data_IF_118231320437
#
_entry.id   IF_118231320437
#
_cell.length_a   1.000
_cell.length_b   1.000
_cell.length_c   1.000
_cell.angle_alpha   90.00
_cell.angle_beta   90.00
_cell.angle_gamma   90.00
#
_symmetry.space_group_name_H-M   'P 1'
#
loop_
_entity.id
_entity.type
_entity.pdbx_description
1 polymer ?
#
# COMPACT_ATOMS: atom_id res chain seq x y z
N UNK A 1 -47.29 56.26 -31.68
CA UNK A 1 -48.25 56.45 -29.82
C UNK A 1 -47.80 55.97 -29.12
N UNK A 2 -47.85 57.16 -27.99
CA UNK A 2 -47.44 56.46 -26.58
C UNK A 2 -48.03 55.08 -26.24
N UNK A 3 -47.95 54.88 -24.91
CA UNK A 3 -47.35 55.26 -23.52
C UNK A 3 -46.59 53.93 -22.85
N UNK A 4 -45.36 53.76 -22.12
CA UNK A 4 -45.96 55.21 -20.29
C UNK A 4 -46.78 54.25 -19.61
N UNK A 5 -46.12 53.89 -18.34
CA UNK A 5 -46.94 52.84 -17.36
C UNK A 5 -45.82 52.47 -16.26
N UNK A 6 -45.71 53.26 -15.12
CA UNK A 6 -44.75 53.54 -14.06
C UNK A 6 -45.37 53.17 -12.78
N UNK A 7 -45.02 52.29 -11.74
CA UNK A 7 -44.76 52.28 -10.59
C UNK A 7 -44.33 50.89 -9.63
N UNK A 8 -43.77 50.99 -8.64
CA UNK A 8 -43.54 51.29 -7.40
C UNK A 8 -44.59 50.55 -6.89
N UNK A 9 -44.37 50.13 -5.70
CA UNK A 9 -43.38 50.41 -4.15
C UNK A 9 -43.82 48.69 -3.40
N UNK A 10 -42.87 48.61 -2.38
CA UNK A 10 -42.36 48.35 -1.03
C UNK A 10 -41.79 47.14 -0.64
N UNK A 11 -40.79 47.25 -0.22
CA UNK A 11 -40.33 47.17 1.33
C UNK A 11 -40.87 46.00 2.07
N UNK A 12 -39.81 45.18 3.07
CA UNK A 12 -39.63 44.97 4.14
C UNK A 12 -38.49 44.95 4.93
N UNK A 13 -37.24 45.65 5.41
CA UNK A 13 -36.34 45.19 6.14
C UNK A 13 -36.58 44.03 7.74
N UNK A 14 -35.61 43.61 7.57
CA UNK A 14 -35.51 43.33 9.17
C UNK A 14 -33.66 43.15 9.44
N UNK A 15 -33.62 44.13 10.07
CA UNK A 15 -32.85 44.41 11.04
C UNK A 15 -32.45 44.00 12.74
N UNK A 16 -31.95 43.15 12.58
CA UNK A 16 -31.68 43.11 14.66
C UNK A 16 -29.44 42.85 14.38
N UNK A 17 -29.51 43.70 15.68
CA UNK A 17 -28.26 44.21 16.05
C UNK A 17 -28.20 43.71 17.23
N UNK A 18 -26.78 43.18 17.50
CA UNK A 18 -25.79 43.11 18.73
C UNK A 18 -26.23 42.56 19.90
N UNK A 19 -25.50 41.84 20.57
CA UNK A 19 -24.76 41.89 21.81
C UNK A 19 -23.74 40.58 22.14
N UNK A 20 -22.51 41.59 22.06
CA UNK A 20 -21.22 41.43 22.28
C UNK A 20 -21.13 40.44 23.77
N UNK A 21 -19.63 39.31 23.60
CA UNK A 21 -19.42 38.64 24.41
C UNK A 21 -17.74 38.41 23.79
N UNK A 22 -16.87 39.31 24.21
CA UNK A 22 -15.26 39.34 24.01
C UNK A 22 -15.03 38.37 25.48
N UNK A 23 -14.36 37.23 24.75
CA UNK A 23 -14.13 36.38 25.77
C UNK A 23 -12.29 36.07 25.29
N UNK A 24 -11.60 36.88 25.37
CA UNK A 24 -10.41 36.61 25.02
C UNK A 24 -9.67 35.60 26.14
N UNK A 25 -8.93 34.31 25.32
CA UNK A 25 -8.40 33.47 25.48
C UNK A 25 -7.30 33.66 24.86
N UNK A 26 -6.34 33.75 25.49
CA UNK A 26 -4.30 33.96 25.36
C UNK A 26 -4.78 31.87 25.40
N UNK A 27 -4.92 31.44 24.39
CA UNK A 27 -4.10 30.16 23.93
C UNK A 27 -3.17 30.63 22.58
N UNK A 28 -1.95 30.41 23.31
CA UNK A 28 -1.35 29.68 22.05
C UNK A 28 -1.89 29.09 21.35
N UNK A 29 -2.40 28.89 20.77
CA UNK A 29 -2.86 28.05 19.60
C UNK A 29 -1.73 28.24 18.60
N UNK A 30 -0.70 26.94 18.33
CA UNK A 30 0.11 26.21 17.42
C UNK A 30 -1.37 26.26 15.94
N UNK A 31 -1.37 27.22 14.99
CA UNK A 31 -1.96 26.97 14.17
C UNK A 31 -2.13 25.59 13.15
N UNK A 32 -2.96 25.11 13.65
CA UNK A 32 -2.51 23.21 12.75
C UNK A 32 -2.33 24.53 11.10
N UNK A 33 -1.44 24.36 11.05
CA UNK A 33 -1.41 24.09 9.32
C UNK A 33 -1.88 22.72 9.07
N UNK A 34 -3.19 23.43 8.19
CA UNK A 34 -3.69 22.40 7.54
C UNK A 34 -2.87 21.83 6.58
N UNK A 35 -2.07 21.12 6.35
CA UNK A 35 -1.17 20.52 5.38
C UNK A 35 -2.79 19.48 4.47
N UNK A 36 -3.34 20.49 3.86
CA UNK A 36 -3.96 19.75 2.63
C UNK A 36 -3.74 18.24 2.55
N UNK A 37 -4.59 17.41 2.94
CA UNK A 37 -4.21 15.95 2.83
C UNK A 37 -4.19 15.61 1.42
N UNK A 38 -3.02 15.25 0.73
CA UNK A 38 -2.32 14.58 -0.37
C UNK A 38 -3.47 14.04 -1.02
N UNK A 39 -4.23 14.21 -2.22
CA UNK A 39 -4.73 13.54 -2.15
C UNK A 39 -4.74 12.16 -3.32
N UNK A 40 -5.14 11.39 -3.10
CA UNK A 40 -4.39 9.76 -3.98
C UNK A 40 -5.58 9.69 -4.72
N UNK A 41 -5.04 9.67 -5.93
CA UNK A 41 -6.00 9.36 -7.33
C UNK A 41 -5.25 7.88 -7.82
N UNK A 42 -6.26 7.03 -7.72
CA UNK A 42 -6.00 5.62 -8.29
C UNK A 42 -6.15 5.96 -10.00
N UNK A 43 -4.94 5.80 -10.58
CA UNK A 43 -5.39 5.03 -12.03
C UNK A 43 -5.44 3.67 -12.90
N UNK A 44 -6.51 2.96 -13.39
CA UNK A 44 -6.53 1.91 -13.74
C UNK A 44 -6.11 2.31 -15.16
N UNK A 45 -5.86 1.11 -15.93
CA UNK A 45 -6.04 0.91 -16.98
C UNK A 45 -7.20 1.42 -18.38
N UNK A 46 -8.25 1.51 -17.64
CA UNK A 46 -9.28 2.27 -18.36
C UNK A 46 -9.10 3.68 -18.30
N UNK A 47 -8.32 4.05 -17.38
CA UNK A 47 -7.63 5.80 -17.15
C UNK A 47 -6.66 6.09 -18.02
N UNK A 48 -6.32 5.31 -18.97
CA UNK A 48 -4.82 5.77 -20.07
C UNK A 48 -5.50 5.59 -21.01
N UNK A 49 -5.15 6.36 -21.68
CA UNK A 49 -5.93 6.70 -23.53
C UNK A 49 -6.84 8.21 -23.49
N UNK A 50 -7.07 8.28 -25.19
CA UNK A 50 -7.58 9.36 -25.36
C UNK A 50 -8.30 9.73 -24.56
N UNK A 51 -9.22 8.71 -23.87
CA UNK A 51 -10.64 9.29 -23.13
C UNK A 51 -10.35 9.01 -21.24
N UNK A 52 -9.51 8.63 -21.09
CA UNK A 52 -8.61 8.82 -19.64
C UNK A 52 -8.30 10.09 -19.08
N UNK A 53 -8.42 10.26 -17.92
CA UNK A 53 -7.46 11.00 -17.08
C UNK A 53 -6.28 11.57 -17.16
N UNK A 54 -5.44 10.17 -17.68
CA UNK A 54 -4.15 10.39 -18.72
C UNK A 54 -4.09 9.83 -19.76
N UNK A 55 -3.38 10.25 -20.57
CA UNK A 55 -3.04 10.69 -21.91
C UNK A 55 -2.30 9.61 -22.37
N UNK A 56 -1.90 9.07 -23.58
CA UNK A 56 -1.29 8.11 -24.24
C UNK A 56 -0.83 9.23 -25.81
N UNK A 57 -0.04 10.39 -25.15
CA UNK A 57 0.63 11.10 -26.23
C UNK A 57 0.61 10.97 -27.83
N UNK A 58 1.23 9.62 -27.62
CA UNK A 58 1.27 9.29 -29.37
C UNK A 58 0.02 8.84 -29.90
N UNK A 59 -1.25 8.28 -28.89
CA UNK A 59 -2.37 8.46 -29.78
C UNK A 59 -3.23 9.34 -30.19
N UNK A 60 -2.39 10.14 -29.35
CA UNK A 60 -3.40 11.82 -29.51
C UNK A 60 -2.25 12.67 -30.40
N UNK A 61 -0.96 12.80 -30.31
CA UNK A 61 -0.30 13.76 -31.35
C UNK A 61 0.81 12.57 -31.60
N UNK A 62 0.45 11.39 -32.60
CA UNK A 62 2.07 11.26 -33.30
C UNK A 62 3.00 11.42 -34.07
N UNK A 63 4.41 11.96 -32.95
CA UNK A 63 5.69 12.33 -34.20
C UNK A 63 6.50 11.66 -34.12
N UNK A 64 6.32 10.01 -33.53
CA UNK A 64 7.18 8.78 -33.45
C UNK A 64 6.30 7.47 -33.42
N UNK A 65 7.02 6.32 -33.81
CA UNK A 65 6.52 5.33 -33.54
C UNK A 65 6.21 4.32 -31.54
N UNK A 66 5.05 4.34 -31.45
CA UNK A 66 4.75 4.11 -30.07
C UNK A 66 5.72 2.86 -29.51
N UNK A 67 5.65 3.14 -28.53
CA UNK A 67 6.39 2.12 -27.49
C UNK A 67 5.24 1.72 -26.55
N UNK A 68 5.59 1.26 -25.58
CA UNK A 68 4.57 0.39 -24.79
C UNK A 68 4.09 1.30 -23.71
N UNK A 69 2.96 1.94 -23.32
CA UNK A 69 2.09 2.63 -22.42
C UNK A 69 1.49 2.07 -21.95
N UNK A 70 1.30 1.52 -20.53
CA UNK A 70 0.27 0.22 -20.09
C UNK A 70 0.73 1.01 -18.01
N UNK A 71 -0.34 0.01 -17.89
CA UNK A 71 -0.49 0.08 -16.21
C UNK A 71 -0.09 -1.91 -15.86
N UNK A 72 0.82 -2.06 -15.71
CA UNK A 72 2.02 -3.46 -15.34
C UNK A 72 1.33 -3.73 -14.10
N UNK A 73 1.80 -5.13 -13.44
CA UNK A 73 1.35 -5.90 -12.53
C UNK A 73 2.49 -5.42 -11.13
N UNK A 74 3.60 -4.89 -12.19
CA UNK A 74 4.92 -4.54 -11.11
C UNK A 74 4.27 -3.71 -9.96
N UNK A 75 4.51 -4.36 -8.70
CA UNK A 75 4.71 -3.79 -7.39
C UNK A 75 5.41 -2.06 -7.43
N UNK A 76 4.68 -0.90 -7.60
CA UNK A 76 5.22 0.17 -6.58
C UNK A 76 5.79 0.00 -5.32
N UNK A 77 6.50 1.05 -4.45
CA UNK A 77 6.96 0.45 -3.37
C UNK A 77 6.18 0.90 -2.34
N UNK A 78 4.93 1.61 -2.06
CA UNK A 78 4.28 2.08 -1.37
C UNK A 78 2.91 1.15 -1.29
N UNK A 79 2.14 1.07 -2.66
CA UNK A 79 0.73 0.94 -2.50
C UNK A 79 0.95 -1.06 -2.93
N UNK A 80 2.31 -1.18 -3.08
CA UNK A 80 2.04 -2.77 -4.08
C UNK A 80 1.54 -3.13 -5.16
N UNK A 81 0.31 -2.73 -5.92
CA UNK A 81 -0.61 -2.53 -6.35
C UNK A 81 -0.66 -2.70 -7.97
N UNK A 82 0.38 -2.29 -8.46
CA UNK A 82 1.25 -1.53 -9.88
C UNK A 82 1.61 -1.05 -10.07
N UNK A 83 2.24 -0.41 -11.45
CA UNK A 83 2.67 0.84 -11.74
C UNK A 83 2.73 1.13 -13.36
N UNK A 84 2.66 2.16 -13.64
CA UNK A 84 2.80 2.67 -15.38
C UNK A 84 4.23 1.67 -15.33
N UNK A 85 3.79 1.35 -16.44
CA UNK A 85 4.78 0.95 -17.41
C UNK A 85 5.10 1.54 -18.53
N UNK A 86 6.37 2.46 -19.21
CA UNK A 86 6.40 2.64 -19.76
C UNK A 86 7.94 2.22 -20.61
N UNK A 87 7.81 1.60 -21.82
CA UNK A 87 9.00 0.75 -22.39
C UNK A 87 8.91 1.57 -24.21
N UNK A 88 10.45 1.67 -24.67
CA UNK A 88 10.96 1.77 -25.66
C UNK A 88 11.44 0.51 -26.67
N UNK A 89 11.72 0.29 -27.97
CA UNK A 89 12.16 -0.25 -28.95
C UNK A 89 13.15 1.29 -29.35
N UNK A 90 14.17 0.30 -29.99
CA UNK A 90 14.77 1.27 -31.52
C UNK A 90 13.61 2.10 -31.91
N UNK A 91 14.01 3.92 -31.81
CA UNK A 91 13.40 4.69 -32.72
C UNK A 91 11.91 5.14 -32.10
N UNK A 92 11.40 4.38 -30.97
CA UNK A 92 10.37 4.64 -30.35
C UNK A 92 10.23 5.80 -29.25
N UNK A 93 9.12 5.62 -28.95
CA UNK A 93 8.67 6.79 -27.85
C UNK A 93 7.48 6.12 -27.13
N UNK A 94 7.43 6.20 -25.92
CA UNK A 94 6.41 6.53 -24.82
C UNK A 94 6.21 7.72 -23.83
N UNK A 95 4.89 7.86 -23.82
CA UNK A 95 4.57 9.16 -23.14
C UNK A 95 3.04 9.02 -22.18
N UNK A 96 3.42 9.22 -21.42
CA UNK A 96 2.04 9.21 -20.96
C UNK A 96 1.24 10.74 -19.64
N UNK A 97 0.51 11.59 -19.65
CA UNK A 97 0.37 12.93 -19.74
C UNK A 97 -1.17 13.09 -18.82
N UNK A 98 -0.34 14.01 -17.91
CA UNK A 98 -2.35 14.42 -16.97
C UNK A 98 -2.14 16.30 -17.13
N UNK A 99 -2.83 16.62 -18.10
CA UNK A 99 -3.25 17.88 -17.73
C UNK A 99 -3.94 18.92 -16.43
N UNK A 100 -3.61 19.67 -16.06
CA UNK A 100 -3.59 20.16 -14.73
C UNK A 100 -5.22 20.72 -14.48
N UNK A 101 -5.34 21.33 -16.08
CA UNK A 101 -6.99 21.42 -16.38
C UNK A 101 -7.08 21.67 -17.55
N UNK A 102 -8.66 21.36 -17.85
CA UNK A 102 -9.08 21.46 -19.62
C UNK A 102 -9.10 22.52 -20.10
N UNK A 103 -8.72 23.31 -19.36
CA UNK A 103 -8.62 25.43 -20.06
C UNK A 103 -7.66 25.22 -20.72
N UNK A 104 -6.31 24.60 -20.53
CA UNK A 104 -4.71 25.04 -20.79
C UNK A 104 -4.48 26.17 -20.28
N UNK A 105 -4.54 26.58 -18.95
CA UNK A 105 -4.27 27.66 -18.28
C UNK A 105 -2.83 27.41 -17.84
N UNK A 106 -1.46 27.85 -17.75
CA UNK A 106 -0.68 27.29 -17.02
C UNK A 106 -0.95 27.22 -15.62
N UNK A 107 -0.57 26.40 -14.71
CA UNK A 107 -0.56 26.72 -13.52
C UNK A 107 1.09 26.97 -12.79
N UNK A 108 1.04 28.22 -12.47
CA UNK A 108 2.54 28.59 -11.74
C UNK A 108 3.58 27.90 -11.50
N UNK A 109 4.18 27.67 -11.66
CA UNK A 109 5.24 26.69 -11.20
C UNK A 109 5.99 26.78 -9.66
N UNK A 110 6.38 27.61 -9.15
CA UNK A 110 6.47 27.84 -7.67
C UNK A 110 5.32 27.04 -6.87
N UNK A 111 4.62 27.72 -6.46
CA UNK A 111 3.14 26.83 -6.30
C UNK A 111 3.28 25.54 -6.33
N UNK A 112 3.61 24.73 -7.44
CA UNK A 112 3.41 23.59 -7.50
C UNK A 112 4.37 22.49 -7.22
N UNK A 113 5.80 23.52 -7.58
CA UNK A 113 6.88 22.59 -6.06
C UNK A 113 6.81 23.21 -4.88
N UNK A 114 6.47 24.15 -4.35
CA UNK A 114 5.87 23.81 -3.10
C UNK A 114 5.29 23.25 -2.76
N UNK A 115 3.98 22.72 -2.95
CA UNK A 115 3.12 21.50 -3.09
C UNK A 115 3.53 19.89 -2.84
N UNK A 116 5.36 20.33 -3.33
CA UNK A 116 5.97 18.50 -3.41
C UNK A 116 6.15 18.24 -4.24
N UNK A 117 6.37 18.58 -6.01
CA UNK A 117 6.72 17.62 -7.42
C UNK A 117 7.51 16.35 -7.04
N UNK A 118 6.71 15.06 -7.20
CA UNK A 118 7.71 13.48 -7.00
C UNK A 118 7.62 12.99 -7.60
N UNK A 119 7.70 11.93 -7.63
CA UNK A 119 7.37 10.27 -8.26
C UNK A 119 8.60 9.20 -7.95
N UNK A 120 8.07 8.16 -8.21
CA UNK A 120 8.79 6.75 -8.11
C UNK A 120 8.98 6.60 -9.57
N UNK A 121 10.36 6.03 -9.50
CA UNK A 121 10.92 5.36 -10.79
C UNK A 121 11.59 4.19 -10.30
N UNK A 122 11.42 3.13 -11.41
CA UNK A 122 12.27 2.01 -11.52
C UNK A 122 13.18 1.37 -13.11
N UNK A 123 14.24 2.16 -12.98
CA UNK A 123 14.83 1.64 -14.56
C UNK A 123 14.86 -0.18 -14.45
N UNK A 124 14.57 -0.94 -15.25
CA UNK A 124 14.72 -2.61 -15.30
C UNK A 124 15.73 -2.80 -16.02
N UNK A 125 16.86 -3.53 -15.68
CA UNK A 125 18.00 -4.12 -16.25
C UNK A 125 17.71 -5.11 -17.82
N UNK A 126 16.20 -5.41 -17.22
CA UNK A 126 15.31 -6.57 -17.91
C UNK A 126 14.40 -5.77 -18.98
N UNK A 127 15.35 -5.88 -20.91
CA UNK A 127 14.61 -5.25 -21.86
C UNK A 127 15.56 -4.04 -21.79
N UNK A 128 16.19 -3.56 -21.07
CA UNK A 128 16.44 -2.40 -21.46
C UNK A 128 18.12 -2.57 -21.68
N UNK A 129 18.28 -1.87 -23.20
CA UNK A 129 20.32 -1.91 -23.54
C UNK A 129 20.77 -0.91 -22.70
N UNK A 130 20.07 0.37 -22.10
CA UNK A 130 20.65 1.49 -21.36
C UNK A 130 19.65 1.94 -20.30
N UNK A 131 21.29 1.97 -19.13
CA UNK A 131 20.34 1.53 -17.60
C UNK A 131 20.85 2.69 -16.82
N UNK A 132 21.67 3.95 -17.12
CA UNK A 132 22.01 5.06 -16.39
C UNK A 132 21.10 6.09 -17.08
N UNK A 133 20.53 6.45 -17.55
CA UNK A 133 18.87 6.60 -17.63
C UNK A 133 17.58 6.00 -17.19
N UNK A 134 16.62 7.02 -17.08
CA UNK A 134 15.41 6.16 -16.57
C UNK A 134 14.11 7.31 -17.03
N UNK A 135 12.59 7.16 -16.81
CA UNK A 135 12.02 7.58 -16.79
C UNK A 135 12.18 8.97 -16.83
N UNK A 136 11.84 9.95 -17.58
CA UNK A 136 11.78 11.49 -17.18
C UNK A 136 10.11 12.11 -16.68
N UNK A 137 10.47 12.85 -15.51
CA UNK A 137 8.90 13.82 -15.58
C UNK A 137 9.00 14.74 -16.32
N UNK A 138 8.52 15.33 -17.21
CA UNK A 138 8.80 16.52 -17.95
C UNK A 138 6.93 17.32 -17.31
N UNK A 139 7.22 19.01 -17.61
CA UNK A 139 6.17 20.01 -17.79
C UNK A 139 6.00 20.67 -18.94
N UNK A 140 5.12 20.41 -19.66
CA UNK A 140 4.73 21.25 -20.73
C UNK A 140 4.56 22.52 -19.95
N UNK A 141 5.56 23.81 -20.22
CA UNK A 141 5.48 25.15 -19.77
C UNK A 141 5.82 26.23 -20.80
N UNK A 142 5.03 26.88 -20.36
CA UNK A 142 4.59 28.63 -21.01
C UNK A 142 5.62 29.56 -20.73
N UNK A 143 7.15 29.90 -21.29
CA UNK A 143 7.74 30.76 -20.65
C UNK A 143 8.47 31.58 -21.91
N UNK A 144 7.37 32.63 -22.48
CA UNK A 144 7.21 33.16 -23.42
C UNK A 144 6.50 32.39 -24.79
N UNK A 145 6.25 31.47 -25.10
CA UNK A 145 6.54 30.85 -25.72
C UNK A 145 6.10 29.10 -24.74
N UNK A 146 5.44 27.96 -26.20
CA UNK A 146 5.67 26.60 -25.38
C UNK A 146 6.98 26.04 -25.35
N UNK A 147 7.29 25.50 -23.98
CA UNK A 147 8.73 24.63 -24.44
C UNK A 147 8.04 23.33 -23.28
N UNK A 148 9.46 22.02 -23.17
CA UNK A 148 8.88 21.20 -22.32
C UNK A 148 10.55 21.60 -21.56
N UNK A 149 10.17 21.26 -19.69
CA UNK A 149 11.27 20.89 -19.28
C UNK A 149 11.40 19.47 -18.71
N UNK A 150 12.28 19.17 -19.12
CA UNK A 150 12.81 17.85 -18.52
C UNK A 150 13.46 17.39 -17.27
N UNK A 151 12.50 16.80 -16.24
CA UNK A 151 13.59 15.99 -15.29
C UNK A 151 13.91 14.92 -15.88
N UNK A 152 15.27 14.43 -15.45
CA UNK A 152 15.56 13.24 -15.87
C UNK A 152 16.41 12.34 -14.26
N UNK A 153 16.23 11.54 -14.35
CA UNK A 153 16.96 10.79 -12.86
C UNK A 153 18.39 10.49 -13.03
N UNK A 154 18.78 10.22 -14.53
CA UNK A 154 20.37 10.21 -14.47
C UNK A 154 21.11 11.50 -14.43
N UNK A 155 20.61 12.78 -14.25
CA UNK A 155 21.33 14.04 -14.40
C UNK A 155 20.94 14.22 -12.95
N UNK A 156 20.49 13.84 -11.98
CA UNK A 156 19.90 14.45 -10.56
C UNK A 156 19.90 12.98 -9.59
N UNK A 157 20.31 13.28 -8.62
CA UNK A 157 20.03 12.52 -7.63
C UNK A 157 18.56 12.27 -6.86
N UNK A 158 17.97 11.13 -6.04
CA UNK A 158 17.43 10.60 -5.74
C UNK A 158 16.76 11.25 -4.36
N UNK A 159 15.91 11.38 -3.85
CA UNK A 159 15.33 12.01 -2.36
C UNK A 159 16.14 11.44 -1.50
N UNK A 160 17.54 10.81 -1.58
CA UNK A 160 18.28 10.29 -0.60
C UNK A 160 19.76 10.79 -1.02
N UNK A 161 19.75 11.70 -1.99
CA UNK A 161 21.24 11.47 -2.63
C UNK A 161 21.98 10.63 -3.44
N UNK A 162 21.39 9.49 -3.55
CA UNK A 162 21.91 8.74 -4.42
C UNK A 162 21.49 9.06 -5.80
N UNK A 163 22.61 8.70 -6.67
CA UNK A 163 22.30 8.26 -7.98
C UNK A 163 21.47 7.54 -8.59
N UNK A 164 21.37 7.89 -10.07
CA UNK A 164 20.36 6.27 -10.74
C UNK A 164 20.63 5.17 -10.58
N UNK A 165 20.07 4.01 -10.21
CA UNK A 165 20.71 3.00 -9.81
C UNK A 165 19.19 1.97 -10.44
N UNK A 166 19.44 0.84 -11.35
CA UNK A 166 19.02 0.43 -11.65
C UNK A 166 18.28 -1.53 -11.00
N UNK A 167 17.29 -1.54 -11.36
CA UNK A 167 16.87 -2.74 -10.53
C UNK A 167 16.54 -2.44 -9.09
N UNK A 168 16.28 -0.83 -8.97
CA UNK A 168 15.79 -0.19 -7.41
C UNK A 168 14.77 0.56 -7.45
N UNK A 169 13.39 0.92 -6.86
CA UNK A 169 12.63 1.98 -6.62
C UNK A 169 13.48 2.52 -5.85
N UNK A 170 13.48 4.38 -6.98
CA UNK A 170 14.17 5.05 -6.57
C UNK A 170 13.09 6.24 -6.20
N UNK A 171 12.61 7.40 -5.01
CA UNK A 171 11.96 8.52 -5.05
C UNK A 171 12.64 9.54 -5.57
N UNK A 172 12.31 10.41 -6.29
CA UNK A 172 12.46 11.37 -7.21
C UNK A 172 11.57 12.65 -6.68
N UNK A 173 12.45 13.46 -6.11
CA UNK A 173 11.26 14.91 -5.78
C UNK A 173 12.16 16.58 -6.30
N UNK A 174 11.60 16.59 -6.82
CA UNK A 174 11.95 18.12 -7.85
C UNK A 174 12.19 19.02 -6.68
N UNK A 175 13.35 20.35 -6.76
CA UNK A 175 13.59 20.75 -5.93
C UNK A 175 14.06 21.91 -6.59
N UNK A 176 14.44 23.38 -6.15
CA UNK A 176 15.10 24.68 -6.71
C UNK A 176 16.14 24.44 -7.65
N UNK A 177 16.79 23.56 -7.08
CA UNK A 177 18.41 23.15 -7.37
C UNK A 177 18.08 22.14 -8.23
N UNK A 178 17.03 20.99 -8.59
CA UNK A 178 16.91 20.45 -9.66
C UNK A 178 17.28 20.47 -11.14
N UNK A 179 18.39 19.52 -11.48
CA UNK A 179 18.65 20.39 -13.30
C UNK A 179 17.76 19.43 -13.62
N UNK A 180 17.33 20.65 -14.69
CA UNK A 180 16.33 20.08 -16.08
C UNK A 180 16.90 20.87 -16.96
N UNK A 181 16.27 20.13 -18.07
CA UNK A 181 16.29 19.97 -19.80
C UNK A 181 14.98 20.63 -20.37
N UNK A 182 15.76 22.12 -21.07
CA UNK A 182 14.44 22.94 -21.73
C UNK A 182 14.44 22.51 -23.40
N UNK A 183 13.26 22.11 -23.85
CA UNK A 183 13.57 21.74 -25.43
C UNK A 183 13.45 23.30 -26.30
N UNK A 184 13.41 24.00 -26.15
CA UNK A 184 13.36 25.23 -26.61
C UNK A 184 14.20 26.27 -25.54
N UNK A 185 14.70 27.10 -26.37
CA UNK A 185 15.91 28.20 -25.93
C UNK A 185 14.62 28.99 -24.72
N UNK A 186 14.92 29.07 -23.55
CA UNK A 186 14.44 30.33 -22.42
C UNK A 186 15.17 30.78 -21.80
N UNK A 187 15.01 32.29 -21.94
CA UNK A 187 15.33 33.15 -20.81
C UNK A 187 16.86 33.04 -20.96
N UNK A 188 18.15 32.94 -21.97
CA UNK A 188 19.19 33.00 -22.16
C UNK A 188 19.95 31.33 -21.85
N UNK A 189 18.87 30.64 -21.54
CA UNK A 189 19.47 28.84 -21.49
C UNK A 189 19.08 28.46 -23.04
N UNK A 190 19.67 27.82 -23.98
CA UNK A 190 20.05 27.17 -25.40
C UNK A 190 18.70 26.08 -25.35
N UNK A 191 18.19 26.16 -26.76
CA UNK A 191 17.17 24.55 -26.43
C UNK A 191 17.97 23.31 -26.49
N UNK A 192 17.75 22.34 -25.69
CA UNK A 192 18.52 21.21 -25.03
C UNK A 192 19.36 21.55 -23.68
N UNK A 193 19.64 22.94 -23.72
CA UNK A 193 20.53 23.08 -22.44
C UNK A 193 19.91 22.78 -21.62
N UNK A 194 20.71 22.72 -20.40
CA UNK A 194 20.68 22.33 -18.62
C UNK A 194 20.60 23.76 -17.69
N UNK A 195 19.80 23.56 -16.76
CA UNK A 195 19.57 24.60 -15.73
C UNK A 195 18.76 24.44 -14.59
N UNK A 196 19.12 24.70 -13.76
CA UNK A 196 18.62 24.53 -12.24
C UNK A 196 16.85 25.07 -12.11
N UNK A 197 16.09 24.44 -11.56
CA UNK A 197 15.10 24.50 -11.94
C UNK A 197 14.24 25.78 -11.32
N UNK A 198 14.69 26.29 -10.43
CA UNK A 198 14.53 27.68 -9.71
C UNK A 198 14.73 28.43 -11.14
N UNK A 199 15.31 28.27 -12.18
CA UNK A 199 15.78 29.53 -13.31
C UNK A 199 14.36 29.25 -13.94
N UNK A 200 14.02 28.28 -14.30
CA UNK A 200 12.26 27.93 -14.95
C UNK A 200 11.54 28.45 -14.32
N UNK A 201 11.06 28.43 -12.98
CA UNK A 201 10.64 28.87 -12.16
C UNK A 201 10.31 30.46 -12.13
N UNK A 202 11.53 31.58 -12.23
CA UNK A 202 11.39 32.77 -12.40
C UNK A 202 10.87 33.10 -14.11
N UNK A 203 11.46 32.33 -15.15
CA UNK A 203 11.38 32.95 -16.19
C UNK A 203 9.92 32.14 -17.22
N UNK A 204 9.09 31.43 -16.68
CA UNK A 204 7.90 30.64 -16.73
C UNK A 204 7.03 30.93 -16.29
N UNK A 205 5.78 31.38 -16.79
CA UNK A 205 4.21 31.98 -16.24
C UNK A 205 3.70 30.31 -15.78
N UNK A 206 3.91 29.32 -15.94
CA UNK A 206 3.77 27.94 -15.69
C UNK A 206 3.54 26.66 -16.14
N UNK A 207 3.02 25.53 -15.98
CA UNK A 207 3.18 24.56 -16.43
C UNK A 207 1.58 24.18 -16.86
N UNK A 208 1.89 23.28 -17.77
CA UNK A 208 0.07 23.05 -17.86
C UNK A 208 -0.45 21.73 -17.46
N UNK A 209 0.89 20.77 -16.85
CA UNK A 209 0.42 19.40 -16.91
C UNK A 209 1.60 18.66 -16.51
N UNK A 210 1.61 17.26 -15.99
CA UNK A 210 3.26 16.36 -16.27
C UNK A 210 2.94 15.55 -16.79
N UNK A 211 3.85 14.98 -17.53
CA UNK A 211 4.09 13.98 -18.52
C UNK A 211 5.58 12.79 -17.96
N UNK A 212 4.94 11.82 -17.87
CA UNK A 212 5.93 10.52 -17.60
C UNK A 212 6.59 10.24 -19.10
N UNK A 213 7.79 10.33 -19.62
CA UNK A 213 8.23 10.37 -20.99
C UNK A 213 9.47 9.21 -20.69
N UNK A 214 9.27 8.44 -21.58
CA UNK A 214 10.96 7.55 -21.93
C UNK A 214 10.83 8.20 -23.38
N UNK A 215 12.15 8.98 -24.35
CA UNK A 215 11.73 8.73 -25.44
C UNK A 215 13.21 9.71 -26.01
N UNK A 216 13.98 9.24 -27.14
CA UNK A 216 15.45 9.89 -27.56
C UNK A 216 16.15 9.38 -26.67
N UNK A 217 16.83 8.09 -26.36
CA UNK A 217 17.83 7.75 -25.74
C UNK A 217 19.30 8.51 -26.06
N UNK A 218 19.37 9.70 -27.51
CA UNK A 218 21.09 9.98 -27.59
C UNK A 218 21.32 8.51 -28.64
N UNK A 219 21.18 7.72 -28.51
CA UNK A 219 21.76 6.27 -28.87
C UNK A 219 19.94 6.00 -29.91
N UNK A 220 19.89 5.67 -31.13
CA UNK A 220 18.85 5.31 -32.08
C UNK A 220 18.29 4.04 -32.27
N UNK A 221 19.54 3.10 -31.41
CA UNK A 221 19.03 1.75 -31.10
C UNK A 221 18.99 1.19 -29.71
N UNK A 222 18.81 2.17 -28.75
CA UNK A 222 18.44 2.37 -27.49
C UNK A 222 17.32 1.56 -26.83
N UNK A 223 16.90 0.76 -26.19
CA UNK A 223 15.77 0.34 -25.49
C UNK A 223 15.85 0.11 -23.89
N UNK A 224 14.76 0.69 -23.35
CA UNK A 224 14.37 1.12 -21.91
C UNK A 224 12.97 0.77 -21.81
N UNK A 225 13.04 -0.24 -20.29
CA UNK A 225 12.12 -1.05 -19.88
C UNK A 225 12.08 0.04 -18.19
N UNK A 226 10.84 1.09 -17.94
CA UNK A 226 10.65 1.51 -16.77
C UNK A 226 9.61 1.43 -16.67
N UNK A 227 9.34 1.19 -14.85
CA UNK A 227 8.46 1.70 -14.32
C UNK A 227 7.98 3.02 -13.67
N UNK A 228 7.04 3.73 -13.50
CA UNK A 228 6.87 4.66 -13.00
C UNK A 228 5.40 4.86 -11.62
N UNK A 229 5.57 5.55 -10.68
CA UNK A 229 4.39 5.48 -9.53
C UNK A 229 4.52 6.45 -8.70
N UNK A 230 3.23 6.94 -7.99
CA UNK A 230 2.90 8.02 -7.22
C UNK A 230 3.62 9.32 -7.53
N UNK A 231 3.06 9.97 -9.03
CA UNK A 231 3.39 10.98 -9.57
C UNK A 231 2.62 11.97 -8.54
N UNK A 232 3.01 13.28 -8.34
CA UNK A 232 2.74 13.84 -6.90
C UNK A 232 3.24 15.03 -7.64
N UNK A 233 1.79 15.75 -8.11
CA UNK A 233 2.20 17.16 -8.21
C UNK A 233 0.45 17.71 -8.46
N UNK A 234 0.23 19.52 -8.40
CA UNK A 234 -0.84 19.84 -7.68
C UNK A 234 -1.47 19.62 -6.77
N UNK A 235 -0.72 18.82 -5.82
CA UNK A 235 -1.32 18.38 -4.20
C UNK A 235 -2.24 16.82 -4.57
N UNK A 236 -2.04 16.45 -5.80
CA UNK A 236 -2.34 14.93 -6.17
C UNK A 236 -1.07 14.25 -6.28
N UNK A 237 -1.40 12.45 -5.71
CA UNK A 237 -0.77 11.78 -6.26
C UNK A 237 -1.51 10.96 -6.88
N UNK A 238 -0.87 10.14 -8.46
CA UNK A 238 -1.11 9.34 -8.85
C UNK A 238 -0.50 7.75 -8.89
N UNK A 239 -1.66 7.17 -8.48
CA UNK A 239 -1.71 5.69 -8.01
C UNK A 239 -1.56 4.79 -9.17
N UNK A 240 -0.95 4.35 -9.77
CA UNK A 240 -0.92 3.45 -11.47
C UNK A 240 -1.41 2.02 -10.61
N UNK A 241 -2.57 1.53 -10.78
CA UNK A 241 -3.04 0.28 -10.15
C UNK A 241 -3.78 -0.75 -11.06
N UNK A 242 -3.24 -2.21 -10.83
CA UNK A 242 -3.99 -3.09 -12.04
C UNK A 242 -5.48 -2.81 -10.83
N UNK A 243 -6.26 -3.71 -11.46
CA UNK A 243 -7.94 -4.04 -10.72
C UNK A 243 -7.91 -5.38 -10.07
N UNK A 244 -6.92 -5.95 -10.21
CA UNK A 244 -7.53 -6.76 -9.49
C UNK A 244 -6.74 -7.30 -8.00
N UNK A 245 -7.53 -7.94 -7.31
CA UNK A 245 -6.63 -7.63 -5.90
C UNK A 245 -6.36 -9.45 -5.36
N UNK A 246 -5.52 -9.28 -5.04
CA UNK A 246 -5.15 -10.75 -3.77
C UNK A 246 -6.20 -10.73 -2.60
N UNK A 247 -6.52 -11.95 -2.51
CA UNK A 247 -7.49 -12.35 -1.35
C UNK A 247 -6.71 -13.54 -0.87
N UNK A 248 -6.40 -13.62 0.24
CA UNK A 248 -6.77 -14.73 1.77
C UNK A 248 -7.52 -15.82 1.70
N UNK A 249 -7.54 -17.00 2.41
CA UNK A 249 -8.26 -17.96 3.01
C UNK A 249 -7.61 -18.84 3.59
N UNK A 250 -8.19 -18.59 5.25
CA UNK A 250 -7.85 -19.56 6.20
C UNK A 250 -8.75 -20.59 6.92
N UNK A 251 -8.18 -21.45 7.09
CA UNK A 251 -8.59 -22.48 7.64
C UNK A 251 -8.42 -23.09 8.95
N UNK A 252 -8.59 -22.35 10.27
CA UNK A 252 -8.19 -23.38 11.44
C UNK A 252 -8.99 -24.23 12.31
N UNK A 253 -8.41 -25.11 12.97
CA UNK A 253 -9.20 -26.20 13.87
C UNK A 253 -10.54 -25.40 14.70
N UNK A 254 -11.68 -25.76 14.46
CA UNK A 254 -12.89 -25.34 15.00
C UNK A 254 -12.17 -25.40 17.23
N UNK A 255 -11.60 -26.49 17.61
CA UNK A 255 -11.06 -26.87 18.38
C UNK A 255 -9.46 -27.48 19.13
N UNK A 256 -8.78 -26.51 19.94
CA UNK A 256 -7.90 -26.87 20.44
C UNK A 256 -7.87 -27.63 21.67
N UNK A 257 -8.06 -28.66 22.19
CA UNK A 257 -7.85 -29.10 23.22
C UNK A 257 -6.45 -28.87 24.31
N UNK A 258 -6.37 -28.06 25.25
CA UNK A 258 -5.24 -27.70 26.07
C UNK A 258 -4.67 -29.29 26.28
N UNK A 259 -3.02 -29.58 26.13
CA UNK A 259 -2.44 -30.67 26.35
C UNK A 259 -2.62 -32.20 25.45
N UNK A 260 -3.83 -31.50 24.55
CA UNK A 260 -3.95 -32.61 23.47
C UNK A 260 -2.72 -32.39 22.07
N UNK A 261 -2.47 -33.03 21.20
CA UNK A 261 -1.77 -33.36 19.86
C UNK A 261 -1.63 -31.61 19.02
N UNK A 262 -1.24 -31.54 18.25
CA UNK A 262 -1.08 -30.14 17.18
C UNK A 262 -2.29 -30.77 16.33
N UNK A 263 -3.08 -29.32 16.00
CA UNK A 263 -4.32 -30.04 14.71
C UNK A 263 -3.98 -28.73 13.27
N UNK A 264 -4.17 -29.42 12.45
CA UNK A 264 -3.59 -28.56 11.05
C UNK A 264 -4.08 -27.16 10.74
N UNK A 265 -4.15 -26.47 10.54
CA UNK A 265 -4.18 -25.16 9.94
C UNK A 265 -4.06 -24.67 8.64
N UNK A 266 -4.09 -23.93 7.94
CA UNK A 266 -3.77 -24.01 6.57
C UNK A 266 -4.42 -22.20 5.78
N UNK A 267 -3.07 -21.60 5.39
CA UNK A 267 -3.52 -20.07 4.77
C UNK A 267 -3.04 -20.70 3.41
N UNK A 268 -4.20 -20.09 2.39
CA UNK A 268 -3.78 -19.61 1.02
C UNK A 268 -3.87 -18.18 0.61
N UNK A 269 -3.26 -17.74 -0.09
CA UNK A 269 -3.28 -16.50 -1.25
C UNK A 269 -3.64 -16.47 -2.51
N UNK A 270 -4.49 -16.16 -3.03
CA UNK A 270 -4.70 -16.32 -4.36
C UNK A 270 -5.19 -14.90 -5.26
N UNK A 271 -3.81 -14.58 -6.34
CA UNK A 271 -4.22 -13.46 -7.10
C UNK A 271 -4.28 -13.51 -7.84
N UNK A 272 -5.82 -12.89 -8.54
CA UNK A 272 -6.33 -12.84 -9.87
C UNK A 272 -5.45 -12.38 -11.08
N UNK A 273 -5.80 -13.09 -12.25
CA UNK A 273 -4.81 -12.85 -13.48
C UNK A 273 -4.67 -11.49 -13.69
N UNK A 274 -5.01 -10.31 -13.35
CA UNK A 274 -5.30 -9.08 -13.33
C UNK A 274 -4.90 -8.23 -12.45
N UNK A 275 -4.15 -9.12 -11.10
CA UNK A 275 -3.57 -8.48 -9.87
C UNK A 275 -2.19 -8.31 -9.70
N UNK A 276 -1.09 -7.95 -8.77
CA UNK A 276 -0.68 -7.34 -8.86
C UNK A 276 0.44 -8.26 -8.65
N UNK A 277 2.13 -8.31 -9.03
CA UNK A 277 3.18 -9.11 -8.62
C UNK A 277 3.97 -8.81 -7.40
N UNK A 278 3.59 -9.62 -6.44
CA UNK A 278 4.26 -10.11 -4.91
C UNK A 278 5.18 -10.64 -4.91
N UNK A 279 6.94 -9.95 -4.90
CA UNK A 279 8.19 -10.82 -4.94
C UNK A 279 8.59 -10.91 -3.39
N UNK A 280 9.35 -11.65 -2.84
CA UNK A 280 9.83 -12.62 -1.70
C UNK A 280 8.91 -12.55 -0.60
N UNK A 281 7.61 -13.49 -0.67
CA UNK A 281 6.61 -13.53 -0.23
C UNK A 281 6.64 -14.28 1.09
N UNK A 282 5.96 -14.23 2.34
CA UNK A 282 5.85 -14.58 3.60
C UNK A 282 4.67 -14.65 4.17
N UNK A 283 4.72 -15.34 4.94
CA UNK A 283 3.57 -15.34 5.70
C UNK A 283 3.38 -14.74 7.43
N UNK A 284 3.15 -13.60 7.57
CA UNK A 284 2.93 -12.64 9.01
C UNK A 284 1.48 -13.69 9.93
N UNK A 285 1.80 -14.16 10.87
CA UNK A 285 0.90 -14.77 11.56
C UNK A 285 0.63 -14.04 12.93
N UNK A 286 -0.61 -13.55 13.24
CA UNK A 286 -0.69 -13.00 14.51
C UNK A 286 -2.05 -13.64 15.16
N UNK A 287 -1.73 -13.87 16.49
CA UNK A 287 -2.47 -14.85 17.13
C UNK A 287 -3.28 -14.23 18.73
N UNK A 288 -4.60 -13.85 18.89
CA UNK A 288 -5.01 -13.26 19.70
C UNK A 288 -6.10 -13.90 20.85
N UNK A 289 -5.72 -14.46 21.88
CA UNK A 289 -6.05 -15.53 22.72
C UNK A 289 -6.81 -14.81 23.15
N UNK A 290 -7.60 -15.93 24.57
CA UNK A 290 -8.53 -15.54 26.46
C UNK A 290 -7.02 -14.81 26.74
N UNK A 291 -7.19 -13.63 27.95
CA UNK A 291 -6.35 -13.19 28.90
C UNK A 291 -5.66 -13.95 29.57
N UNK A 292 -4.91 -13.37 29.69
CA UNK A 292 -3.41 -14.43 30.25
C UNK A 292 -2.94 -15.55 29.40
N UNK A 293 -3.08 -15.89 27.97
CA UNK A 293 -2.50 -16.48 26.88
C UNK A 293 -0.98 -16.10 27.04
N UNK A 294 0.21 -16.71 27.05
CA UNK A 294 1.74 -16.19 27.21
C UNK A 294 2.17 -17.36 25.47
N UNK A 295 3.41 -16.74 25.26
CA UNK A 295 3.79 -17.33 23.81
C UNK A 295 4.23 -18.78 24.26
N UNK A 296 4.50 -19.26 25.28
CA UNK A 296 5.01 -20.52 25.90
C UNK A 296 3.89 -21.74 25.83
N UNK A 297 2.74 -21.28 25.69
CA UNK A 297 1.65 -21.66 26.13
C UNK A 297 0.84 -22.52 24.55
N UNK A 298 1.27 -21.53 23.42
CA UNK A 298 1.14 -22.42 22.54
C UNK A 298 1.87 -22.77 21.87
N UNK A 299 1.75 -23.88 20.55
CA UNK A 299 2.82 -24.11 19.89
C UNK A 299 2.79 -24.10 18.73
N UNK A 300 3.63 -23.36 18.01
CA UNK A 300 3.04 -23.00 16.29
C UNK A 300 4.49 -24.16 15.55
N UNK A 301 3.80 -24.58 14.88
CA UNK A 301 4.53 -25.88 13.64
C UNK A 301 4.53 -25.16 12.22
N UNK A 302 5.49 -25.04 11.65
CA UNK A 302 5.35 -24.88 9.97
C UNK A 302 6.65 -25.47 9.29
N UNK A 303 6.44 -26.29 8.56
CA UNK A 303 7.35 -27.29 7.81
C UNK A 303 7.87 -27.96 8.67
N UNK A 304 7.55 -28.73 9.76
CA UNK A 304 7.93 -29.60 10.99
C UNK A 304 9.42 -28.32 11.46
N UNK A 305 9.35 -27.06 11.71
CA UNK A 305 9.91 -26.43 12.23
C UNK A 305 9.11 -25.72 13.40
N UNK A 306 9.36 -25.45 14.57
CA UNK A 306 8.73 -24.39 15.31
C UNK A 306 8.86 -23.01 15.14
N UNK A 307 7.42 -22.60 15.29
CA UNK A 307 7.83 -20.69 14.89
C UNK A 307 7.60 -19.98 15.91
N UNK A 308 8.48 -19.20 15.95
CA UNK A 308 8.96 -18.61 17.44
C UNK A 308 7.73 -17.22 17.84
N UNK A 309 7.14 -17.29 18.72
CA UNK A 309 6.09 -16.52 18.74
C UNK A 309 6.52 -15.62 19.56
N UNK A 310 6.19 -14.07 19.81
CA UNK A 310 6.50 -12.68 20.21
C UNK A 310 5.44 -12.30 20.47
N UNK A 311 5.61 -11.78 22.04
CA UNK A 311 4.41 -11.26 22.67
C UNK A 311 4.13 -9.17 22.23
N UNK A 312 3.23 -8.99 21.56
CA UNK A 312 3.53 -7.56 21.57
C UNK A 312 2.25 -6.99 22.30
N UNK A 313 2.65 -5.75 22.32
CA UNK A 313 1.76 -4.74 23.64
C UNK A 313 0.72 -4.83 23.91
N UNK A 314 0.02 -5.35 22.74
CA UNK A 314 -2.02 -5.23 22.97
C UNK A 314 -1.91 -7.10 23.32
N UNK A 315 -1.10 -7.61 23.20
CA UNK A 315 -1.26 -8.92 24.07
C UNK A 315 -1.15 -10.04 23.18
N UNK A 316 -1.16 -9.56 21.96
CA UNK A 316 -1.13 -10.62 21.04
C UNK A 316 0.10 -11.57 20.64
N UNK A 317 0.06 -12.60 19.77
CA UNK A 317 1.23 -12.93 20.08
C UNK A 317 1.88 -13.56 18.17
N UNK A 318 2.78 -12.68 17.68
CA UNK A 318 3.29 -12.91 16.34
C UNK A 318 4.51 -13.90 15.85
N UNK A 319 4.53 -13.98 14.81
CA UNK A 319 5.21 -15.05 14.28
C UNK A 319 5.36 -14.94 12.70
N UNK A 320 6.49 -15.62 12.48
CA UNK A 320 6.73 -15.84 10.60
C UNK A 320 6.18 -17.04 10.65
N UNK A 321 5.57 -17.69 9.75
CA UNK A 321 5.34 -18.73 9.31
C UNK A 321 5.96 -18.71 7.43
N UNK A 322 6.79 -19.86 7.53
CA UNK A 322 7.43 -20.14 6.55
C UNK A 322 6.62 -20.70 5.26
N UNK A 323 6.39 -19.71 4.39
CA UNK A 323 5.64 -20.29 2.98
C UNK A 323 6.37 -21.71 2.38
N UNK A 324 5.82 -22.53 2.33
CA UNK A 324 6.07 -23.46 1.44
C UNK A 324 5.67 -23.89 0.41
N UNK A 325 5.96 -22.55 -0.69
CA UNK A 325 6.11 -22.74 -2.16
C UNK A 325 7.27 -23.45 -2.21
N UNK A 326 7.03 -24.35 -2.76
CA UNK A 326 8.65 -24.99 -3.69
C UNK A 326 9.39 -24.12 -4.18
N UNK A 327 9.94 -23.43 -3.08
CA UNK A 327 11.26 -22.80 -3.21
C UNK A 327 10.86 -21.52 -3.93
N UNK A 328 10.98 -20.08 -3.04
CA UNK A 328 11.29 -18.34 -3.76
C UNK A 328 10.92 -18.32 -4.55
N UNK A 329 10.15 -16.99 -5.06
CA UNK A 329 9.85 -15.71 -3.98
C UNK A 329 9.39 -14.73 -5.43
N UNK A 330 7.45 -15.18 -5.73
CA UNK A 330 6.95 -14.55 -5.83
C UNK A 330 5.48 -15.19 -5.89
N UNK A 331 4.38 -14.75 -5.85
CA UNK A 331 2.75 -14.68 -5.88
C UNK A 331 2.96 -13.94 -7.44
N UNK A 332 2.27 -14.27 -8.26
CA UNK A 332 2.93 -13.67 -10.00
C UNK A 332 0.72 -13.84 -9.82
N UNK A 333 0.84 -12.96 -10.86
CA UNK A 333 -0.83 -12.38 -11.20
C UNK A 333 -1.31 -13.80 -11.59
N UNK A 334 -2.40 -14.24 -11.30
CA UNK A 334 -3.16 -15.79 -11.34
C UNK A 334 -2.94 -16.82 -10.66
N UNK A 335 -1.83 -16.65 -9.97
CA UNK A 335 -1.11 -17.31 -9.27
C UNK A 335 -1.79 -17.51 -7.62
N UNK A 336 -1.22 -18.75 -6.74
CA UNK A 336 -1.54 -19.16 -5.71
C UNK A 336 -0.26 -19.65 -4.96
N UNK A 337 -0.40 -19.23 -3.27
CA UNK A 337 0.93 -19.36 -2.52
C UNK A 337 -0.12 -19.76 -1.72
N UNK A 338 0.61 -20.19 -0.40
CA UNK A 338 0.16 -20.18 1.06
C UNK A 338 0.99 -21.10 1.86
N UNK A 339 0.68 -21.49 3.45
CA UNK A 339 1.78 -22.04 4.35
C UNK A 339 0.58 -22.84 5.01
N UNK A 340 0.86 -24.32 4.92
CA UNK A 340 0.86 -24.99 5.96
C UNK A 340 1.17 -24.92 7.31
N UNK A 341 0.52 -25.10 8.59
CA UNK A 341 0.64 -25.24 9.98
C UNK A 341 -0.14 -26.04 10.66
N UNK A 342 0.48 -26.11 11.85
CA UNK A 342 -0.27 -26.13 13.12
C UNK A 342 -0.41 -25.68 14.41
N UNK A 343 -1.44 -26.09 14.79
CA UNK A 343 -1.82 -25.36 16.32
C UNK A 343 -1.75 -26.37 17.90
N UNK A 344 -1.43 -25.84 18.45
CA UNK A 344 -1.52 -26.58 20.22
C UNK A 344 -1.52 -25.67 21.02
N UNK A 345 -1.94 -26.65 21.89
CA UNK A 345 -2.18 -25.64 23.38
C UNK A 345 -1.49 -26.23 24.53
N UNK A 346 -0.90 -26.25 25.29
CA UNK A 346 -0.06 -26.59 26.22
C UNK A 346 -1.18 -27.00 27.34
N UNK A 347 -0.78 -27.73 28.07
CA UNK A 347 -1.67 -27.94 29.27
C UNK A 347 -1.53 -26.78 30.25
N UNK A 348 -2.63 -26.31 30.66
CA UNK A 348 -2.50 -25.16 31.68
C UNK A 348 -3.18 -24.03 30.61
N UNK A 349 -3.13 -24.18 29.25
CA UNK A 349 -3.54 -22.91 28.76
C UNK A 349 -5.02 -22.32 28.72
N UNK A 350 -5.26 -21.35 29.06
CA UNK A 350 -6.67 -20.78 29.54
C UNK A 350 -7.42 -21.14 28.66
N UNK A 351 -8.47 -21.32 28.58
CA UNK A 351 -9.32 -21.81 27.39
C UNK A 351 -10.30 -20.45 27.49
N UNK A 352 -10.20 -20.48 25.98
CA UNK A 352 -11.44 -19.58 25.24
C UNK A 352 -11.22 -19.04 23.74
N UNK A 353 -11.82 -18.09 23.52
CA UNK A 353 -11.45 -17.82 22.00
C UNK A 353 -9.97 -17.27 21.46
N UNK A 354 -9.46 -18.10 20.17
CA UNK A 354 -8.06 -17.89 20.18
C UNK A 354 -8.63 -17.09 18.47
N UNK A 355 -8.17 -16.21 18.31
CA UNK A 355 -8.19 -15.56 16.88
C UNK A 355 -7.26 -15.33 16.16
N UNK A 356 -7.08 -15.87 14.99
CA UNK A 356 -5.99 -16.45 14.38
C UNK A 356 -6.08 -15.62 13.12
N UNK A 357 -5.07 -14.63 12.39
CA UNK A 357 -5.07 -13.25 11.42
C UNK A 357 -3.68 -14.24 10.84
N UNK A 358 -3.66 -14.10 9.43
CA UNK A 358 -3.00 -14.65 8.87
C UNK A 358 -2.51 -13.24 7.79
N UNK A 359 -1.59 -12.66 7.34
CA UNK A 359 -1.51 -11.90 6.09
C UNK A 359 -0.10 -11.87 5.25
N UNK A 360 -0.18 -11.82 4.12
CA UNK A 360 0.54 -12.00 3.22
C UNK A 360 1.79 -10.79 3.22
N UNK A 361 2.90 -10.86 3.40
CA UNK A 361 4.47 -10.13 3.32
C UNK A 361 4.93 -10.23 2.03
N UNK A 362 5.56 -9.32 1.92
CA UNK A 362 6.78 -9.31 1.18
C UNK A 362 7.74 -8.24 1.41
N UNK A 363 8.76 -8.82 0.68
CA UNK A 363 10.71 -8.14 0.58
C UNK A 363 10.67 -6.99 -0.45
N UNK A 364 10.59 -5.69 0.12
CA UNK A 364 10.64 -4.84 -0.68
C UNK A 364 12.58 -4.35 -0.42
N UNK A 365 13.28 -4.10 -1.29
CA UNK A 365 14.81 -3.36 -1.56
C UNK A 365 14.81 -2.52 -0.87
N UNK A 366 15.68 -1.81 0.48
CA UNK A 366 16.22 -0.96 1.05
C UNK A 366 14.97 -1.46 2.01
N UNK A 367 13.86 -1.75 2.08
CA UNK A 367 13.01 -2.16 3.79
C UNK A 367 13.94 -2.74 4.49
N UNK A 368 13.78 -2.81 6.09
CA UNK A 368 14.62 -3.45 7.20
C UNK A 368 13.41 -4.48 7.59
N UNK A 369 13.42 -5.67 6.90
CA UNK A 369 12.40 -6.91 6.91
C UNK A 369 10.89 -6.96 5.68
N UNK A 370 9.99 -7.92 6.05
CA UNK A 370 8.98 -7.58 5.43
C UNK A 370 7.76 -7.05 5.37
N UNK A 371 7.57 -6.20 4.39
CA UNK A 371 6.53 -5.31 4.20
C UNK A 371 4.94 -5.89 4.48
N UNK A 372 4.25 -5.50 5.23
CA UNK A 372 2.82 -6.37 4.81
C UNK A 372 1.84 -5.33 3.69
N UNK A 373 1.03 -6.24 3.41
CA UNK A 373 0.70 -5.68 1.83
C UNK A 373 -0.95 -5.87 2.41
N UNK A 374 -1.56 -5.95 3.41
CA UNK A 374 -3.29 -6.10 3.62
C UNK A 374 -3.65 -7.12 3.50
N UNK A 375 -3.51 -7.85 2.29
CA UNK A 375 -3.98 -9.39 1.74
C UNK A 375 -3.98 -9.77 3.34
N UNK A 376 -4.75 -9.85 4.26
CA UNK A 376 -4.99 -11.00 5.06
C UNK A 376 -6.32 -11.63 5.09
N UNK A 377 -6.43 -13.02 6.12
CA UNK A 377 -7.43 -13.94 6.66
C UNK A 377 -7.43 -13.53 8.55
N UNK A 378 -8.55 -13.95 8.85
CA UNK A 378 -8.93 -14.05 10.02
C UNK A 378 -9.81 -14.82 10.29
N UNK A 379 -9.63 -16.32 10.94
CA UNK A 379 -10.34 -17.14 11.66
C UNK A 379 -10.33 -17.33 13.18
N UNK A 380 -11.05 -17.81 13.93
CA UNK A 380 -10.98 -17.98 14.80
C UNK A 380 -11.13 -19.81 15.37
N UNK A 381 -10.62 -20.48 16.25
CA UNK A 381 -10.62 -21.67 17.20
C UNK A 381 -11.19 -21.16 18.49
N UNK A 382 -11.09 -22.52 19.12
CA UNK A 382 -11.74 -22.53 20.88
C UNK A 382 -10.69 -23.58 21.60
N UNK A 383 -9.60 -22.55 22.44
CA UNK A 383 -8.82 -23.75 23.19
C UNK A 383 -9.64 -24.00 24.06
N UNK A 384 -9.75 -25.50 24.73
CA UNK A 384 -10.76 -25.66 25.66
C UNK A 384 -10.03 -26.48 26.63
N UNK A 385 -10.77 -26.62 28.08
CA UNK A 385 -9.48 -27.23 28.84
C UNK A 385 -9.14 -28.53 29.05
N UNK A 386 -7.86 -29.21 29.42
CA UNK A 386 -7.76 -30.33 29.50
C UNK A 386 -8.71 -30.91 29.79
N UNK A 387 -9.90 -31.95 29.84
CA UNK A 387 -10.55 -32.31 30.60
C UNK A 387 -10.30 -32.84 31.71
N UNK A 388 -10.90 -32.43 32.62
CA UNK A 388 -10.84 -32.11 34.34
C UNK A 388 -11.46 -34.17 34.55
N UNK A 389 -10.58 -35.04 34.44
CA UNK A 389 -10.56 -36.41 35.10
C UNK A 389 -11.86 -35.61 36.45
N UNK A 390 -13.45 -36.48 35.84
CA UNK A 390 -13.93 -36.06 37.35
C UNK A 390 -13.09 -37.04 38.86
N UNK A 391 -12.66 -36.12 39.49
CA UNK A 391 -12.30 -37.23 40.46
C UNK A 391 -13.31 -37.77 40.83
N UNK A 392 -12.78 -39.18 41.76
CA UNK A 392 -14.01 -40.35 41.47
C UNK A 392 -14.46 -40.02 42.93
N UNK A 393 -15.87 -39.96 42.69
CA UNK A 393 -16.72 -38.86 44.09
C UNK A 393 -16.37 -40.08 45.20
N UNK A 394 -16.14 -39.11 46.24
CA UNK A 394 -15.84 -39.66 47.44
C UNK A 394 -17.31 -40.64 47.62
N UNK A 395 -16.33 -42.35 48.00
CA UNK A 395 -17.45 -43.15 47.99
C UNK A 395 -18.74 -42.91 49.00
N UNK A 396 -19.84 -42.92 49.14
CA UNK A 396 -21.03 -42.83 50.11
C UNK A 396 -20.08 -43.32 51.52
N UNK A 397 -19.82 -42.90 52.59
CA UNK A 397 -19.61 -43.76 53.66
C UNK A 397 -21.39 -44.09 53.87
N UNK A 398 -21.19 -45.16 53.73
CA UNK A 398 -22.32 -46.06 54.42
C UNK A 398 -22.48 -46.25 55.73
N UNK A 399 -23.69 -45.48 56.44
CA UNK A 399 -23.89 -46.13 57.94
C UNK A 399 -23.95 -47.26 58.64
N UNK A 400 -22.80 -47.33 59.30
CA UNK A 400 -23.12 -49.12 59.72
C UNK A 400 -24.31 -49.61 60.26
N UNK A 401 -24.82 -50.35 59.54
CA UNK A 401 -26.47 -50.95 59.83
C UNK A 401 -25.74 -51.76 61.43
N UNK A 402 -26.67 -51.76 62.11
CA UNK A 402 -26.89 -52.80 63.41
C UNK A 402 -27.02 -54.11 63.49
N UNK A 403 -25.80 -54.72 63.75
CA UNK A 403 -25.67 -56.80 63.81
C UNK A 403 -27.22 -56.94 63.97
N UNK A 404 -27.85 -57.85 63.20
CA UNK A 404 -29.14 -58.48 63.63
C UNK A 404 -28.03 -59.34 64.93
N UNK A 405 -29.68 -59.58 66.01
CA UNK A 405 -29.26 -59.87 67.00
C UNK A 405 -29.96 -61.72 66.90
N UNK A 406 -29.41 -62.93 67.27
CA UNK A 406 -29.54 -64.03 67.22
C UNK A 406 -30.66 -64.10 67.66
N UNK A 407 -31.50 -65.43 67.51
CA UNK A 407 -32.95 -66.07 68.04
C UNK A 407 -32.10 -66.91 68.82
N UNK A 408 -32.37 -67.11 70.17
CA UNK A 408 -31.97 -67.89 71.25
C UNK A 408 -33.08 -69.13 71.76
N UNK A 409 -33.15 -70.03 70.81
CA UNK A 409 -33.97 -71.19 71.01
C UNK A 409 -33.65 -72.09 72.42
N UNK A 410 -33.74 -72.20 73.32
CA UNK A 410 -33.77 -72.72 74.47
C UNK A 410 -34.56 -73.57 75.15
N UNK A 411 -34.66 -74.77 75.03
CA UNK A 411 -35.55 -76.11 75.77
C UNK A 411 -34.92 -76.38 77.43
N UNK A 412 -35.80 -76.28 78.01
CA UNK A 412 -35.83 -77.26 79.17
C UNK A 412 -34.99 -77.17 80.31
N UNK A 413 -35.46 -77.24 81.42
CA UNK A 413 -35.10 -77.90 82.63
C UNK A 413 -35.96 -77.61 84.10
N UNK A 414 -36.80 -77.97 84.46
CA UNK A 414 -37.00 -77.68 85.78
C UNK A 414 -38.61 -77.43 86.47
#
# INVERSE_FOLDING_TARGET
>A
MRASGTSRTLLRTATATAALSAVSVLACGIAPTAVADDTVRTVHQDGLGPAGPWLRLQETTPDRDPGVQEISPKPDPVHLNGSLRLAIAAGQQAQAAHYFNATWTPVPMRPLLDAGVSYWAYTASEGSSVTDIGANLQFPASCGGFTTLSFEPGANTDAQGAALKPDTWQKYRLTDDSVVRTSRAVAGVPAGGDAPLSHFVTACEGAYGVIANIGRLGDPNGTLNTYVDDITAQGTTWDFAVTGRASAALTVPERIKAGDGPRPADVSYTDPADGPEYRGIGTRLTLKGPAGLKPDQLTVMSEGSAVPLTQETDGSLTGELRTNLRAGGTLEPGGKAGAAFTLAAAEGAPAGRLDVTTELTVTVDGTDGPVRTGVSATDHSRITAAGTHPSPSPSPSHPHHPRPTPPGGGHGNG
#
